data_IF_993370185327
#
_entry.id   IF_993370185327
#
_cell.length_a   1.000
_cell.length_b   1.000
_cell.length_c   1.000
_cell.angle_alpha   90.00
_cell.angle_beta   90.00
_cell.angle_gamma   90.00
#
_symmetry.space_group_name_H-M   'P 1'
#
loop_
_entity.id
_entity.type
_entity.pdbx_description
1 polymer ?
#
# COMPACT_ATOMS: atom_id res chain seq x y z
N UNK A 1 24.64 -47.23 -55.69
CA UNK A 1 24.03 -46.61 -54.57
C UNK A 1 24.41 -46.44 -53.29
N UNK A 2 24.98 -45.81 -52.94
CA UNK A 2 24.96 -45.61 -51.20
C UNK A 2 24.83 -44.15 -50.71
N UNK A 3 23.66 -44.06 -49.89
CA UNK A 3 22.99 -43.09 -49.67
C UNK A 3 23.86 -41.76 -49.03
N UNK A 4 24.24 -40.67 -48.95
CA UNK A 4 24.88 -39.99 -47.82
C UNK A 4 23.92 -39.81 -47.08
N UNK A 5 23.77 -39.73 -46.07
CA UNK A 5 23.06 -38.78 -44.98
C UNK A 5 23.84 -37.75 -44.29
N UNK A 6 23.46 -36.74 -44.39
CA UNK A 6 23.70 -35.21 -43.97
C UNK A 6 22.76 -35.01 -42.88
N UNK A 7 23.34 -35.51 -41.93
CA UNK A 7 22.87 -34.56 -40.11
C UNK A 7 22.67 -33.04 -40.60
N UNK A 8 21.96 -32.91 -40.09
CA UNK A 8 20.99 -31.20 -39.73
C UNK A 8 22.14 -30.65 -38.36
N UNK A 9 23.88 -30.04 -38.24
CA UNK A 9 23.75 -29.53 -37.25
C UNK A 9 22.69 -28.51 -36.76
N UNK A 10 21.82 -28.94 -35.66
CA UNK A 10 21.23 -28.10 -35.98
C UNK A 10 21.67 -26.84 -34.53
N UNK A 11 21.86 -25.83 -35.49
CA UNK A 11 22.77 -24.84 -34.40
C UNK A 11 21.78 -24.53 -33.06
N UNK A 12 21.56 -25.06 -31.95
CA UNK A 12 21.61 -24.37 -30.39
C UNK A 12 21.73 -22.85 -30.27
N UNK A 13 20.96 -21.83 -31.07
CA UNK A 13 21.43 -20.43 -30.10
C UNK A 13 20.99 -20.72 -29.14
N UNK A 14 21.47 -21.05 -28.17
CA UNK A 14 20.72 -20.49 -26.30
C UNK A 14 20.92 -19.01 -27.00
N UNK A 15 19.61 -18.54 -26.81
CA UNK A 15 19.24 -17.02 -26.31
C UNK A 15 19.61 -17.17 -25.08
N UNK A 16 20.83 -16.81 -25.09
CA UNK A 16 20.61 -15.91 -23.19
C UNK A 16 19.91 -14.50 -23.78
N UNK A 17 18.89 -15.03 -23.16
CA UNK A 17 18.27 -13.10 -22.49
C UNK A 17 19.59 -12.58 -21.85
N UNK A 18 19.86 -12.02 -21.90
CA UNK A 18 21.26 -11.12 -20.66
C UNK A 18 19.56 -9.99 -20.76
N UNK A 19 20.04 -10.18 -19.38
CA UNK A 19 19.04 -9.60 -18.34
C UNK A 19 19.20 -7.83 -18.38
N UNK A 20 18.42 -7.30 -19.42
CA UNK A 20 18.87 -5.55 -19.84
C UNK A 20 18.72 -4.94 -18.78
N UNK A 21 18.22 -5.57 -17.54
CA UNK A 21 18.00 -4.29 -15.97
C UNK A 21 19.09 -5.20 -15.25
N UNK A 22 20.37 -4.81 -15.31
CA UNK A 22 21.39 -4.80 -14.18
C UNK A 22 21.02 -3.57 -13.60
N UNK A 23 20.32 -3.54 -12.08
CA UNK A 23 20.63 -1.79 -11.56
C UNK A 23 22.33 -1.51 -11.21
N UNK A 24 23.62 -2.77 -11.03
CA UNK A 24 24.50 -1.94 -10.94
C UNK A 24 25.45 -1.75 -11.55
N UNK A 25 25.10 -1.37 -12.49
CA UNK A 25 25.53 -0.77 -13.49
C UNK A 25 25.73 0.71 -13.17
N UNK A 26 27.04 1.34 -12.77
CA UNK A 26 26.97 2.94 -12.53
C UNK A 26 26.71 3.81 -13.41
N UNK A 27 25.71 4.71 -13.03
CA UNK A 27 25.05 5.83 -14.42
C UNK A 27 26.52 6.68 -14.81
N UNK A 28 26.27 7.25 -15.39
CA UNK A 28 27.24 7.83 -15.80
C UNK A 28 27.31 9.19 -15.12
N UNK A 29 25.97 10.09 -14.70
CA UNK A 29 25.80 10.76 -14.04
C UNK A 29 26.01 10.54 -12.45
N UNK A 30 26.43 9.33 -12.17
CA UNK A 30 26.69 8.79 -10.00
C UNK A 30 25.28 9.13 -9.67
N UNK A 31 24.08 9.14 -9.95
CA UNK A 31 22.77 9.22 -9.24
C UNK A 31 22.23 7.55 -9.88
N UNK A 32 21.97 6.91 -8.50
CA UNK A 32 21.63 5.61 -8.55
C UNK A 32 19.69 5.94 -8.92
N UNK A 33 19.43 4.92 -9.80
CA UNK A 33 18.10 4.26 -10.71
C UNK A 33 17.37 4.98 -9.78
N UNK A 34 17.15 4.96 -8.66
CA UNK A 34 15.62 5.02 -8.20
C UNK A 34 15.72 5.83 -7.39
N UNK A 35 16.89 7.07 -7.37
CA UNK A 35 17.40 8.19 -6.24
C UNK A 35 16.62 8.85 -7.44
N UNK A 36 15.98 10.29 -6.71
CA UNK A 36 15.90 11.38 -7.42
C UNK A 36 16.55 12.32 -7.47
N UNK A 37 17.44 13.00 -8.53
CA UNK A 37 18.39 13.96 -8.90
C UNK A 37 18.05 15.22 -7.58
N UNK A 38 16.91 15.41 -7.35
CA UNK A 38 16.76 16.66 -6.47
C UNK A 38 16.84 16.19 -5.20
N UNK A 39 17.23 14.51 -4.47
CA UNK A 39 17.21 14.39 -2.99
C UNK A 39 18.82 15.28 -2.51
N UNK A 40 18.62 15.96 -1.63
CA UNK A 40 19.47 16.31 -1.11
C UNK A 40 20.90 15.66 -0.66
N UNK A 41 22.24 15.95 -0.52
CA UNK A 41 23.30 14.91 -0.96
C UNK A 41 23.49 14.61 0.55
N UNK A 42 23.01 14.83 2.11
CA UNK A 42 23.06 14.51 3.05
C UNK A 42 22.02 13.83 3.25
N UNK A 43 20.95 13.19 2.23
CA UNK A 43 19.87 12.11 2.85
C UNK A 43 20.77 10.87 2.03
N UNK A 44 21.95 10.74 1.26
CA UNK A 44 22.20 9.88 0.56
C UNK A 44 22.77 8.60 1.52
N UNK A 45 23.07 9.16 2.46
CA UNK A 45 23.32 8.01 3.62
C UNK A 45 22.87 8.88 5.11
N UNK A 46 22.34 7.74 5.53
CA UNK A 46 21.78 7.70 6.96
C UNK A 46 22.56 6.81 8.06
N UNK A 47 23.38 7.87 9.29
CA UNK A 47 23.00 6.33 10.41
C UNK A 47 22.13 6.15 11.00
N UNK A 48 22.24 4.84 11.32
CA UNK A 48 21.12 3.66 11.94
C UNK A 48 21.07 4.02 13.39
N UNK A 49 19.73 3.50 14.27
CA UNK A 49 19.78 3.52 15.23
C UNK A 49 20.74 2.80 16.50
N UNK A 50 21.42 1.54 14.90
CA UNK A 50 22.60 0.83 15.63
C UNK A 50 23.73 1.28 14.84
N UNK A 51 24.34 2.52 14.85
CA UNK A 51 25.27 2.76 14.11
C UNK A 51 26.04 2.63 12.99
N UNK A 52 24.87 1.66 12.23
CA UNK A 52 24.94 0.95 10.53
C UNK A 52 24.89 2.23 9.55
N UNK A 53 26.11 2.60 8.62
CA UNK A 53 25.53 3.52 7.34
C UNK A 53 24.43 2.53 6.86
N UNK A 54 23.69 3.66 6.55
CA UNK A 54 22.38 3.08 5.36
C UNK A 54 22.50 3.81 4.00
N UNK A 55 22.71 3.47 3.24
CA UNK A 55 22.76 4.15 1.78
C UNK A 55 20.93 4.54 1.25
N UNK A 56 20.75 5.17 0.94
CA UNK A 56 19.50 5.65 -0.18
C UNK A 56 19.89 5.07 -1.23
N UNK A 57 18.53 4.02 -1.25
CA UNK A 57 18.60 3.46 -2.48
C UNK A 57 17.15 3.49 -3.62
N UNK A 58 16.22 4.12 -2.89
CA UNK A 58 15.25 4.84 -3.55
C UNK A 58 14.54 6.45 -2.98
N UNK A 59 14.32 7.24 -3.67
CA UNK A 59 13.58 8.64 -2.93
C UNK A 59 13.12 9.32 -4.18
N UNK A 60 11.88 10.08 -4.08
CA UNK A 60 11.18 11.15 -4.80
C UNK A 60 10.71 12.31 -4.51
N UNK A 61 11.29 13.31 -4.58
CA UNK A 61 11.64 14.97 -4.13
C UNK A 61 9.50 15.20 -4.08
N UNK A 62 9.10 14.91 -5.50
CA UNK A 62 8.42 15.30 -6.32
C UNK A 62 7.85 16.87 -6.76
N UNK A 63 9.21 17.37 -7.17
CA UNK A 63 9.77 18.89 -7.33
C UNK A 63 9.25 19.14 -9.18
N UNK A 64 9.37 17.98 -9.48
CA UNK A 64 8.93 18.14 -10.95
C UNK A 64 7.08 18.08 -11.32
N UNK A 65 6.91 19.01 -11.64
CA UNK A 65 5.60 19.10 -11.92
C UNK A 65 5.17 18.74 -13.06
N UNK A 66 3.89 18.45 -12.93
CA UNK A 66 2.90 18.05 -14.30
C UNK A 66 3.08 16.30 -14.81
N UNK A 67 4.31 16.11 -13.64
CA UNK A 67 4.43 14.48 -13.93
C UNK A 67 3.13 13.77 -14.77
N UNK A 68 3.09 12.53 -14.90
CA UNK A 68 2.04 11.49 -15.57
C UNK A 68 2.03 10.53 -14.73
N UNK A 69 1.18 9.89 -14.12
CA UNK A 69 1.58 8.73 -13.57
C UNK A 69 0.96 7.64 -14.19
N UNK A 70 0.16 8.23 -15.08
CA UNK A 70 -0.63 6.80 -15.77
C UNK A 70 0.57 5.52 -16.25
N UNK A 71 -0.48 4.53 -16.13
CA UNK A 71 0.60 3.51 -16.50
C UNK A 71 1.68 3.60 -17.24
N UNK A 72 2.86 3.15 -17.70
CA UNK A 72 3.75 3.38 -18.60
C UNK A 72 4.70 4.74 -18.78
N UNK A 73 4.08 5.71 -18.00
CA UNK A 73 4.51 7.15 -18.22
C UNK A 73 5.60 7.50 -17.50
N UNK A 74 5.16 7.13 -15.94
CA UNK A 74 6.41 7.77 -15.12
C UNK A 74 7.41 6.37 -14.79
N UNK A 75 8.75 6.50 -14.66
CA UNK A 75 9.40 5.33 -13.87
C UNK A 75 9.21 4.97 -12.63
N UNK A 76 9.21 5.06 -11.96
CA UNK A 76 9.11 4.94 -10.53
C UNK A 76 7.50 4.83 -10.43
N UNK A 77 6.30 5.58 -10.33
CA UNK A 77 4.95 5.47 -9.71
C UNK A 77 3.93 4.70 -11.11
N UNK A 78 2.83 4.26 -10.52
CA UNK A 78 1.52 4.15 -11.41
C UNK A 78 0.32 4.46 -10.58
N UNK A 79 -0.33 5.30 -11.09
CA UNK A 79 -1.62 5.51 -10.70
C UNK A 79 -2.56 4.59 -10.93
N UNK A 80 -3.61 4.20 -10.28
CA UNK A 80 -4.48 3.15 -10.29
C UNK A 80 -5.83 3.80 -10.99
N UNK A 81 -6.74 3.43 -11.57
CA UNK A 81 -7.27 3.75 -12.75
C UNK A 81 -8.37 2.56 -12.94
N UNK A 82 -9.27 2.65 -11.03
CA UNK A 82 -10.14 1.28 -10.81
C UNK A 82 -11.34 2.07 -9.90
N UNK A 83 -12.19 1.48 -9.78
CA UNK A 83 -12.87 1.41 -8.50
C UNK A 83 -12.35 0.90 -7.39
N UNK A 84 -12.52 1.60 -6.13
CA UNK A 84 -12.33 1.09 -4.75
C UNK A 84 -12.98 0.10 -4.44
N UNK A 85 -12.49 -1.10 -4.65
CA UNK A 85 -13.58 -2.39 -4.63
C UNK A 85 -13.41 -3.17 -3.09
N UNK A 86 -12.82 -2.53 -2.24
CA UNK A 86 -12.36 -2.67 -0.99
C UNK A 86 -12.50 -2.02 0.13
N UNK A 87 -12.87 -2.49 1.95
CA UNK A 87 -13.52 -1.36 2.55
C UNK A 87 -14.81 -0.32 2.26
N UNK A 88 -15.71 -1.08 1.93
CA UNK A 88 -16.98 -0.49 1.14
C UNK A 88 -16.67 0.91 0.59
N UNK A 89 -15.63 1.07 -0.05
CA UNK A 89 -15.16 2.16 -0.32
C UNK A 89 -16.38 2.91 -1.32
N UNK A 90 -16.34 4.17 -1.29
CA UNK A 90 -17.57 5.02 -2.05
C UNK A 90 -17.00 5.54 -2.98
N UNK A 91 -15.68 5.98 -3.49
CA UNK A 91 -14.91 6.58 -4.30
C UNK A 91 -13.82 5.73 -5.61
N UNK A 92 -13.78 6.28 -6.36
CA UNK A 92 -12.54 5.60 -7.57
C UNK A 92 -11.14 6.31 -7.53
N UNK A 93 -9.90 5.59 -7.85
CA UNK A 93 -8.87 6.13 -8.30
C UNK A 93 -8.96 5.86 -9.91
N UNK A 94 -7.97 7.36 -9.55
CA UNK A 94 -7.89 7.95 -11.23
C UNK A 94 -6.78 9.12 -11.48
N UNK A 95 -5.68 8.48 -12.07
CA UNK A 95 -4.71 9.07 -12.56
C UNK A 95 -4.49 10.46 -12.63
N UNK A 96 -5.91 10.96 -12.45
CA UNK A 96 -5.86 12.77 -12.89
C UNK A 96 -5.77 13.19 -11.69
N UNK A 97 -6.20 12.37 -10.68
CA UNK A 97 -5.95 12.86 -9.56
C UNK A 97 -4.93 12.63 -8.54
N UNK A 98 -3.96 12.28 -9.05
CA UNK A 98 -2.83 12.16 -8.86
C UNK A 98 -1.64 13.19 -9.24
N UNK A 99 -0.98 14.35 -8.60
CA UNK A 99 -0.48 15.62 -9.13
C UNK A 99 0.37 15.76 -8.60
N UNK A 100 1.40 16.12 -9.56
CA UNK A 100 2.76 16.73 -8.63
C UNK A 100 2.25 18.55 -8.96
N UNK A 101 2.52 19.29 -7.62
CA UNK A 101 2.59 20.99 -7.98
C UNK A 101 3.17 21.38 -7.05
N UNK A 102 3.23 22.69 -6.91
CA UNK A 102 3.89 23.41 -5.94
C UNK A 102 5.36 22.41 -5.22
N UNK A 103 5.91 21.74 -5.87
CA UNK A 103 7.05 21.04 -5.16
C UNK A 103 6.75 19.95 -4.34
N UNK A 104 5.30 19.37 -4.68
CA UNK A 104 4.93 17.92 -3.75
C UNK A 104 3.79 16.89 -4.56
N UNK A 105 3.85 16.42 -4.05
CA UNK A 105 2.85 14.96 -4.64
C UNK A 105 1.62 15.88 -3.73
N UNK A 106 0.71 15.73 -4.67
CA UNK A 106 -0.61 15.70 -4.42
C UNK A 106 -2.14 14.95 -4.82
N UNK A 107 -2.63 14.32 -4.10
CA UNK A 107 -3.51 13.48 -4.00
C UNK A 107 -4.84 14.41 -3.95
N UNK A 108 -5.30 14.88 -5.18
CA UNK A 108 -7.02 15.85 -4.93
C UNK A 108 -7.80 14.88 -5.07
N UNK A 109 -9.06 15.18 -4.21
CA UNK A 109 -10.19 14.84 -4.31
C UNK A 109 -11.28 15.34 -4.77
N UNK A 110 -12.05 14.53 -5.76
CA UNK A 110 -12.99 15.46 -6.44
C UNK A 110 -14.46 14.81 -6.11
N UNK A 111 -15.62 15.48 -5.81
CA UNK A 111 -16.80 15.20 -5.57
C UNK A 111 -17.33 14.82 -6.91
N UNK A 112 -17.84 14.10 -7.45
CA UNK A 112 -17.94 13.57 -8.90
C UNK A 112 -18.68 12.23 -8.74
N UNK A 113 -20.14 12.05 -9.19
CA UNK A 113 -20.90 10.79 -9.30
C UNK A 113 -20.47 10.26 -10.33
N UNK A 114 -19.90 8.81 -10.29
CA UNK A 114 -19.60 7.84 -11.52
C UNK A 114 -20.22 6.63 -11.34
N UNK A 115 -20.90 6.41 -12.44
CA UNK A 115 -21.32 4.76 -12.63
C UNK A 115 -20.04 4.16 -12.98
N UNK A 116 -20.07 3.10 -12.06
CA UNK A 116 -18.55 1.74 -12.60
C UNK A 116 -19.41 0.40 -12.84
N UNK A 117 -19.27 -0.09 -13.40
CA UNK A 117 -19.34 -1.36 -13.91
C UNK A 117 -17.41 -2.46 -13.62
N UNK A 118 -18.44 -3.40 -12.98
CA UNK A 118 -17.08 -4.54 -12.18
C UNK A 118 -17.64 -5.65 -12.40
N UNK A 119 -16.45 -6.73 -11.61
CA UNK A 119 -16.84 -8.11 -11.79
C UNK A 119 -16.87 -8.05 -10.35
N UNK A 120 -17.24 -8.68 -9.77
CA UNK A 120 -17.63 -8.52 -8.14
C UNK A 120 -17.58 -10.10 -8.31
N UNK A 121 -16.00 -10.21 -7.61
CA UNK A 121 -15.78 -11.68 -7.19
C UNK A 121 -16.31 -12.17 -5.45
N UNK A 122 -16.91 -11.26 -4.96
CA UNK A 122 -17.27 -11.58 -3.34
C UNK A 122 -18.89 -11.86 -3.35
N UNK A 123 -19.44 -11.74 -4.18
CA UNK A 123 -21.21 -12.30 -4.51
C UNK A 123 -21.01 -13.75 -4.37
N UNK A 124 -22.20 -14.44 -4.02
CA UNK A 124 -22.45 -15.79 -3.81
C UNK A 124 -22.32 -16.68 -5.17
N UNK A 125 -22.51 -15.45 -5.92
CA UNK A 125 -22.45 -15.88 -7.64
C UNK A 125 -21.48 -15.01 -8.43
N UNK A 126 -20.60 -14.79 -8.58
CA UNK A 126 -19.34 -13.86 -9.40
C UNK A 126 -20.37 -13.48 -10.31
N UNK A 127 -20.53 -11.89 -10.10
CA UNK A 127 -21.05 -11.05 -11.78
C UNK A 127 -20.62 -10.00 -12.29
N UNK A 128 -21.15 -9.51 -13.41
CA UNK A 128 -20.77 -8.11 -13.31
C UNK A 128 -21.66 -7.10 -12.87
N UNK A 129 -22.01 -6.06 -11.86
CA UNK A 129 -22.39 -5.40 -11.18
C UNK A 129 -21.61 -3.64 -11.73
N UNK A 130 -23.27 -3.26 -11.73
CA UNK A 130 -23.43 -1.44 -11.91
C UNK A 130 -23.31 -0.92 -10.53
N UNK A 131 -22.38 -0.01 -9.44
CA UNK A 131 -22.47 0.68 -8.53
C UNK A 131 -22.33 2.19 -8.78
N UNK A 132 -23.01 3.34 -8.51
CA UNK A 132 -22.68 4.64 -8.69
C UNK A 132 -21.46 4.90 -7.20
N UNK A 133 -20.28 5.09 -7.69
CA UNK A 133 -19.07 5.96 -6.94
C UNK A 133 -19.48 7.78 -6.70
N UNK A 134 -19.11 8.03 -5.76
CA UNK A 134 -19.42 9.80 -5.38
C UNK A 134 -18.29 10.44 -5.64
N UNK A 135 -17.13 9.96 -5.33
CA UNK A 135 -15.69 10.60 -5.51
C UNK A 135 -14.84 9.83 -6.44
N UNK A 136 -13.32 10.74 -6.75
CA UNK A 136 -12.59 10.33 -7.49
C UNK A 136 -11.44 10.79 -6.36
N UNK A 137 -10.13 9.94 -6.58
CA UNK A 137 -9.13 10.24 -5.92
C UNK A 137 -8.14 9.68 -6.37
N UNK A 138 -6.79 9.40 -6.12
CA UNK A 138 -5.81 9.08 -6.35
C UNK A 138 -4.94 8.12 -5.76
N UNK A 139 -4.61 6.76 -6.39
CA UNK A 139 -3.75 5.28 -5.52
C UNK A 139 -2.18 5.51 -6.17
N UNK A 140 -1.38 5.71 -5.88
CA UNK A 140 -0.45 5.63 -6.59
C UNK A 140 0.86 4.24 -5.55
N UNK A 141 1.45 3.46 -6.65
CA UNK A 141 2.15 2.27 -6.22
C UNK A 141 3.51 1.95 -7.26
N UNK A 142 4.78 1.30 -7.02
CA UNK A 142 5.86 1.33 -7.03
C UNK A 142 5.69 -0.35 -7.58
N UNK A 143 4.50 -1.23 -7.45
CA UNK A 143 4.54 -2.73 -7.90
C UNK A 143 5.18 -2.82 -9.20
N UNK A 144 6.03 -4.12 -9.25
CA UNK A 144 6.87 -4.60 -9.32
C UNK A 144 7.85 -3.48 -10.97
N UNK A 145 8.18 -2.33 -9.94
CA UNK A 145 9.14 -1.25 -10.31
C UNK A 145 10.02 -1.52 -9.61
N UNK A 146 9.99 -0.91 -8.14
CA UNK A 146 10.55 -1.07 -6.93
C UNK A 146 9.86 -1.79 -5.77
N UNK A 147 10.80 -2.87 -4.97
CA UNK A 147 10.74 -3.58 -4.06
C UNK A 147 12.05 -3.19 -3.10
N UNK A 148 11.95 -3.56 -1.69
CA UNK A 148 12.93 -3.76 -0.44
C UNK A 148 12.80 -4.55 0.32
N UNK A 149 13.60 -5.31 0.78
CA UNK A 149 13.91 -6.06 1.72
C UNK A 149 14.79 -5.33 3.08
N UNK A 150 13.59 -5.17 3.72
CA UNK A 150 14.25 -4.84 5.27
C UNK A 150 14.88 -2.80 5.01
N UNK A 151 14.90 -2.75 5.56
CA UNK A 151 15.26 -1.00 5.97
C UNK A 151 14.90 0.13 6.17
N UNK A 152 14.31 1.13 5.64
CA UNK A 152 14.23 2.52 6.16
C UNK A 152 13.33 3.26 5.55
N UNK A 153 11.97 3.82 5.99
CA UNK A 153 11.22 4.57 4.90
C UNK A 153 10.44 5.81 5.74
N UNK A 154 11.57 6.93 4.99
CA UNK A 154 10.95 8.19 5.61
C UNK A 154 9.65 8.99 4.67
N UNK A 155 8.64 9.81 5.38
CA UNK A 155 7.85 10.27 4.37
C UNK A 155 7.15 11.40 5.09
N UNK A 156 7.70 12.68 4.29
CA UNK A 156 6.86 13.86 4.85
C UNK A 156 5.64 13.96 4.28
N UNK A 157 4.28 14.39 4.63
CA UNK A 157 3.27 14.03 4.28
C UNK A 157 2.35 15.33 4.99
N UNK A 158 1.62 16.25 4.62
CA UNK A 158 0.64 16.93 5.23
C UNK A 158 -0.91 16.01 5.06
N UNK A 159 -1.82 15.82 6.04
CA UNK A 159 -2.97 15.33 6.10
C UNK A 159 -3.87 15.96 5.61
N UNK A 160 -5.04 15.39 4.81
CA UNK A 160 -6.28 16.36 3.95
C UNK A 160 -7.11 16.84 5.39
N UNK A 161 -7.59 18.13 5.24
CA UNK A 161 -8.58 18.52 5.90
C UNK A 161 -8.96 19.87 5.63
N UNK A 162 -10.45 19.99 6.00
CA UNK A 162 -11.07 21.42 5.45
C UNK A 162 -10.33 22.97 5.99
N UNK A 163 -9.06 23.30 5.33
CA UNK A 163 -8.51 24.21 5.05
C UNK A 163 -8.86 25.81 4.79
N UNK A 164 -10.09 26.13 4.41
CA UNK A 164 -10.86 27.33 3.41
C UNK A 164 -11.02 27.70 4.59
N UNK A 165 -10.82 29.44 4.95
CA UNK A 165 -11.87 29.31 6.25
C UNK A 165 -13.17 29.62 6.52
N UNK A 166 -14.03 30.05 5.37
CA UNK A 166 -15.37 29.34 4.81
C UNK A 166 -15.80 28.15 5.40
N UNK A 167 -15.30 27.35 5.54
CA UNK A 167 -15.43 25.58 6.27
C UNK A 167 -15.64 26.17 7.49
N UNK A 168 -15.38 27.09 8.21
CA UNK A 168 -15.92 27.04 10.07
C UNK A 168 -14.96 25.99 10.51
N UNK A 169 -13.83 25.62 9.72
CA UNK A 169 -12.85 24.30 10.72
C UNK A 169 -12.79 25.07 11.97
N UNK A 170 -13.17 24.51 13.02
CA UNK A 170 -12.47 24.67 14.44
C UNK A 170 -10.66 25.54 14.61
N UNK A 171 -10.44 24.21 13.91
CA UNK A 171 -8.40 24.45 13.40
C UNK A 171 -7.89 25.83 13.07
N UNK A 172 -9.41 26.27 11.88
CA UNK A 172 -8.97 27.55 11.02
C UNK A 172 -9.32 28.48 11.83
N UNK A 173 -10.25 28.14 12.23
CA UNK A 173 -11.53 29.45 13.17
C UNK A 173 -10.67 29.40 14.79
N UNK A 174 -9.64 28.76 15.13
CA UNK A 174 -9.09 28.78 16.33
C UNK A 174 -9.99 29.01 17.56
N UNK A 175 -11.17 28.39 17.16
CA UNK A 175 -12.31 28.06 18.20
C UNK A 175 -13.66 27.22 18.11
N UNK A 176 -14.10 26.51 19.30
CA UNK A 176 -15.14 25.60 18.81
C UNK A 176 -16.01 26.27 20.03
N UNK A 177 -17.64 26.22 19.41
CA UNK A 177 -18.49 26.04 20.57
C UNK A 177 -18.80 25.27 21.42
N UNK A 178 -18.60 25.35 22.64
CA UNK A 178 -18.58 24.41 23.68
C UNK A 178 -20.57 24.80 24.71
N UNK A 179 -21.18 23.84 24.02
CA UNK A 179 -22.59 23.81 24.64
C UNK A 179 -23.00 23.80 25.84
N UNK A 180 -22.05 23.10 26.44
CA UNK A 180 -22.09 22.82 28.18
C UNK A 180 -22.02 23.85 28.74
N UNK A 181 -21.05 24.94 28.64
CA UNK A 181 -20.95 26.25 29.37
C UNK A 181 -21.40 27.85 28.32
N UNK A 182 -22.34 27.46 27.31
CA UNK A 182 -22.78 28.06 26.16
C UNK A 182 -21.80 29.34 25.73
N UNK A 183 -20.64 28.94 25.64
CA UNK A 183 -19.14 30.29 24.54
C UNK A 183 -18.67 29.13 23.74
N UNK A 184 -17.72 30.42 23.35
CA UNK A 184 -16.64 29.65 22.34
C UNK A 184 -15.08 28.99 22.97
N UNK A 185 -14.75 28.25 22.95
CA UNK A 185 -13.22 28.28 23.74
C UNK A 185 -12.45 27.93 22.87
N UNK A 186 -10.93 28.13 22.97
CA UNK A 186 -10.28 28.34 22.16
C UNK A 186 -9.75 27.00 21.49
N UNK A 187 -9.40 26.83 20.19
CA UNK A 187 -8.44 25.13 19.90
C UNK A 187 -7.19 26.12 19.41
N UNK A 188 -6.40 25.67 19.72
CA UNK A 188 -4.89 25.51 19.21
C UNK A 188 -4.52 24.40 17.73
N UNK A 189 -3.50 25.07 17.22
CA UNK A 189 -3.18 24.32 15.79
C UNK A 189 -2.91 22.56 16.55
N UNK A 190 -2.15 22.28 17.95
CA UNK A 190 -2.14 21.03 18.11
C UNK A 190 -2.66 20.12 18.91
N UNK A 191 -4.49 20.34 19.03
CA UNK A 191 -5.27 20.26 19.81
C UNK A 191 -5.55 18.95 19.48
N UNK A 192 -6.74 17.98 19.68
CA UNK A 192 -7.15 16.88 19.10
C UNK A 192 -8.57 17.70 18.44
N UNK A 193 -8.78 16.72 17.47
CA UNK A 193 -9.90 17.15 16.34
C UNK A 193 -10.98 17.48 16.93
N UNK A 194 -11.78 18.70 17.18
CA UNK A 194 -12.57 18.75 17.60
C UNK A 194 -14.03 18.58 17.02
N UNK A 195 -14.12 18.25 16.05
CA UNK A 195 -14.88 17.71 14.88
C UNK A 195 -14.84 17.20 13.38
N UNK A 196 -14.69 15.89 13.25
CA UNK A 196 -14.01 14.68 12.01
C UNK A 196 -14.56 15.56 11.19
N UNK A 197 -15.93 16.27 10.91
CA UNK A 197 -16.89 16.20 9.75
C UNK A 197 -15.99 16.95 8.85
N UNK A 198 -14.70 17.82 9.16
CA UNK A 198 -13.92 18.76 8.64
C UNK A 198 -12.47 17.68 8.04
N UNK A 199 -12.38 16.64 8.36
CA UNK A 199 -11.77 15.57 8.23
C UNK A 199 -12.13 14.41 7.22
N UNK A 200 -13.14 14.04 6.60
CA UNK A 200 -13.94 13.25 6.02
C UNK A 200 -12.97 12.25 5.05
N UNK A 201 -11.46 12.06 4.98
CA UNK A 201 -11.15 11.60 4.04
C UNK A 201 -10.31 10.75 4.90
N UNK A 202 -9.79 9.10 4.52
CA UNK A 202 -9.25 8.35 5.30
C UNK A 202 -7.45 8.33 3.77
N UNK A 203 -6.35 8.75 4.53
CA UNK A 203 -5.04 8.60 4.08
C UNK A 203 -4.47 7.21 4.15
N UNK A 204 -3.91 6.79 3.46
CA UNK A 204 -3.02 5.28 3.93
C UNK A 204 -1.90 5.56 3.10
N UNK A 205 -0.51 5.29 3.75
CA UNK A 205 0.38 5.28 3.33
C UNK A 205 0.82 3.63 3.98
N UNK A 206 1.63 2.61 3.11
CA UNK A 206 1.20 1.39 3.50
C UNK A 206 2.40 0.59 2.14
N UNK A 207 2.74 -0.51 2.77
CA UNK A 207 3.96 -1.57 1.77
C UNK A 207 2.99 -2.61 1.74
N UNK A 208 3.11 -3.56 0.79
CA UNK A 208 2.52 -4.60 0.53
C UNK A 208 3.61 -5.68 -0.16
N UNK A 209 3.80 -6.79 0.05
CA UNK A 209 4.42 -7.96 -0.19
C UNK A 209 4.32 -8.03 -2.07
N UNK A 210 5.62 -7.59 -2.66
CA UNK A 210 5.49 -7.95 -3.91
C UNK A 210 4.69 -8.57 -4.92
N UNK A 211 4.50 -10.04 -4.17
CA UNK A 211 3.22 -11.06 -5.07
C UNK A 211 2.27 -10.51 -4.61
N UNK A 212 1.71 -9.72 -4.38
CA UNK A 212 0.07 -9.06 -4.51
C UNK A 212 0.02 -8.20 -5.23
N UNK A 213 -0.56 -7.15 -5.98
CA UNK A 213 -0.72 -5.93 -6.11
C UNK A 213 -2.31 -5.26 -6.06
N UNK A 214 -1.82 -3.89 -4.85
CA UNK A 214 -3.61 -3.60 -4.03
C UNK A 214 -4.51 -3.40 -4.91
N UNK A 215 -5.54 -4.02 -4.51
CA UNK A 215 -7.12 -3.58 -5.44
C UNK A 215 -7.20 -5.02 -6.47
N UNK A 216 -5.74 -5.80 -6.64
CA UNK A 216 -6.21 -6.55 -7.92
C UNK A 216 -6.49 -7.68 -6.87
N UNK A 217 -7.73 -8.38 -6.90
CA UNK A 217 -7.93 -9.56 -5.71
C UNK A 217 -7.50 -10.66 -6.24
N UNK A 218 -7.54 -10.94 -7.49
CA UNK A 218 -7.34 -12.24 -8.36
C UNK A 218 -5.67 -12.18 -7.82
N UNK A 219 -4.89 -11.31 -7.31
CA UNK A 219 -3.19 -11.45 -7.07
C UNK A 219 -3.36 -11.72 -5.68
N UNK A 220 -4.27 -10.64 -4.72
CA UNK A 220 -4.54 -10.81 -3.18
C UNK A 220 -5.36 -11.87 -2.60
N UNK A 221 -6.16 -12.55 -3.06
CA UNK A 221 -6.48 -13.72 -3.13
C UNK A 221 -5.50 -14.63 -2.19
N UNK A 222 -6.36 -15.26 -0.88
CA UNK A 222 -5.24 -15.90 -0.40
C UNK A 222 -3.48 -16.02 -0.83
N UNK A 223 -3.07 -14.94 -0.55
CA UNK A 223 -2.03 -13.67 -0.55
C UNK A 223 -1.69 -12.68 0.03
N UNK A 224 -2.67 -11.88 0.39
CA UNK A 224 -2.53 -10.64 1.32
C UNK A 224 -3.93 -11.84 2.77
N UNK A 225 -3.03 -11.56 3.95
CA UNK A 225 -1.86 -10.97 4.45
C UNK A 225 -1.05 -12.40 4.76
N UNK A 226 -0.79 -13.15 3.58
CA UNK A 226 -0.29 -15.01 4.05
C UNK A 226 0.86 -14.81 4.22
N UNK A 227 1.67 -15.38 5.46
CA UNK A 227 3.14 -15.05 5.49
C UNK A 227 3.69 -16.33 5.83
N UNK A 228 3.18 -17.92 5.94
CA UNK A 228 3.18 -19.06 6.32
C UNK A 228 4.41 -19.60 5.46
N UNK A 229 4.98 -20.46 6.38
CA UNK A 229 6.25 -21.05 5.64
C UNK A 229 6.75 -22.52 5.99
N UNK A 230 5.57 -22.83 6.28
CA UNK A 230 5.50 -24.76 7.01
C UNK A 230 4.49 -25.06 6.69
N UNK A 231 4.78 -26.57 5.94
CA UNK A 231 3.65 -27.39 5.82
C UNK A 231 2.90 -27.68 7.12
N UNK A 232 1.76 -27.16 6.65
CA UNK A 232 0.62 -27.33 8.14
C UNK A 232 -0.70 -27.50 7.43
N UNK A 233 -1.42 -28.97 7.18
CA UNK A 233 -2.40 -29.33 6.35
C UNK A 233 -3.85 -28.37 7.24
N UNK A 234 -3.38 -27.82 8.01
CA UNK A 234 -4.46 -26.54 8.27
C UNK A 234 -5.02 -25.16 7.51
N UNK A 235 -3.39 -24.88 7.43
CA UNK A 235 -3.43 -23.63 6.00
C UNK A 235 -3.31 -24.35 5.16
N UNK A 236 -2.79 -25.36 4.68
CA UNK A 236 -2.70 -25.88 2.86
C UNK A 236 -3.36 -24.98 2.00
N UNK A 237 -4.79 -24.68 2.14
CA UNK A 237 -5.53 -24.38 1.12
C UNK A 237 -6.23 -22.84 1.28
N UNK A 238 -5.65 -22.49 2.54
CA UNK A 238 -5.43 -21.05 3.01
C UNK A 238 -4.61 -20.08 2.28
N UNK A 239 -3.37 -20.46 2.22
CA UNK A 239 -2.35 -20.08 1.01
C UNK A 239 -1.98 -20.46 0.05
N UNK A 240 -2.36 -19.63 -1.12
CA UNK A 240 -2.20 -19.69 -2.94
C UNK A 240 -1.04 -20.59 -3.12
N UNK A 241 0.07 -19.92 -2.15
CA UNK A 241 2.04 -20.16 -2.48
C UNK A 241 2.08 -21.12 -0.97
N UNK A 242 1.65 -22.34 -1.21
CA UNK A 242 1.88 -22.94 0.05
C UNK A 242 3.34 -24.20 0.19
N UNK A 243 3.74 -23.78 1.55
CA UNK A 243 5.43 -24.97 1.82
C UNK A 243 4.62 -26.37 1.71
N UNK A 244 3.38 -27.11 1.51
CA UNK A 244 2.81 -27.93 1.40
C UNK A 244 2.76 -28.16 -0.27
N UNK A 245 2.96 -27.72 -1.21
CA UNK A 245 3.42 -27.82 -2.57
C UNK A 245 5.04 -27.97 -3.16
N UNK A 246 4.65 -29.56 -3.92
CA UNK A 246 6.41 -29.43 -4.13
C UNK A 246 6.62 -28.91 -5.51
N UNK A 247 5.30 -28.43 -6.24
CA UNK A 247 5.50 -28.21 -7.53
C UNK A 247 4.50 -26.98 -7.54
N UNK A 248 4.86 -25.56 -7.17
CA UNK A 248 4.42 -24.33 -7.03
C UNK A 248 4.33 -23.59 -8.57
N UNK A 249 5.06 -24.55 -9.42
CA UNK A 249 5.02 -24.29 -10.68
C UNK A 249 5.22 -22.29 -10.80
N UNK A 250 5.37 -21.40 -11.80
CA UNK A 250 5.86 -20.30 -12.32
C UNK A 250 7.53 -20.01 -11.83
N UNK A 251 8.50 -20.70 -11.79
CA UNK A 251 9.65 -20.58 -11.24
C UNK A 251 9.50 -20.31 -9.60
N UNK A 252 8.85 -20.68 -9.10
CA UNK A 252 8.89 -20.59 -7.50
C UNK A 252 9.31 -22.01 -6.84
N UNK A 253 10.24 -21.75 -5.86
CA UNK A 253 10.88 -23.12 -4.82
C UNK A 253 9.48 -24.24 -4.36
N UNK A 254 10.31 -25.40 -4.82
CA UNK A 254 9.15 -26.23 -4.33
C UNK A 254 9.05 -26.14 -2.47
N UNK A 255 8.13 -26.51 -1.35
CA UNK A 255 8.00 -26.50 -0.32
C UNK A 255 8.33 -24.82 0.20
N UNK A 256 8.42 -24.12 -0.37
CA UNK A 256 8.24 -22.61 0.37
C UNK A 256 6.83 -22.23 0.40
N UNK A 257 6.49 -21.66 1.68
CA UNK A 257 5.40 -20.83 1.84
C UNK A 257 5.93 -19.50 1.47
N UNK A 258 4.91 -18.89 0.48
CA UNK A 258 4.91 -17.02 0.28
C UNK A 258 3.48 -16.41 0.25
N UNK A 259 3.36 -15.42 0.29
CA UNK A 259 2.34 -14.27 0.10
C UNK A 259 2.65 -13.08 0.44
N UNK A 260 1.75 -12.07 0.44
CA UNK A 260 1.55 -10.35 0.28
C UNK A 260 1.27 -10.20 1.73
N UNK A 261 2.24 -9.72 2.66
CA UNK A 261 1.89 -9.44 3.76
C UNK A 261 1.68 -7.31 3.46
N UNK A 262 1.38 -7.09 4.48
CA UNK A 262 0.60 -5.54 4.76
C UNK A 262 0.83 -4.65 5.24
N UNK A 263 1.90 -3.59 5.58
CA UNK A 263 2.56 -2.87 6.63
C UNK A 263 2.25 -1.58 6.43
N UNK A 264 1.32 -1.10 7.42
CA UNK A 264 0.82 0.31 7.82
C UNK A 264 1.56 1.07 7.95
N UNK A 265 2.01 2.34 7.39
CA UNK A 265 2.93 3.42 8.21
C UNK A 265 2.07 3.93 8.64
N UNK A 266 1.19 4.55 7.89
CA UNK A 266 0.30 5.42 8.41
C UNK A 266 -1.19 4.79 7.47
N UNK A 267 -2.55 4.64 8.58
CA UNK A 267 -3.66 4.71 7.81
C UNK A 267 -4.53 4.77 8.98
N UNK A 268 -5.18 5.99 8.22
CA UNK A 268 -6.26 6.10 9.18
C UNK A 268 -6.65 8.00 8.53
N UNK A 269 -7.87 8.24 9.15
CA UNK A 269 -8.81 9.57 8.80
C UNK A 269 -9.85 9.97 10.13
N UNK A 270 -9.80 11.21 10.28
CA UNK A 270 -10.78 12.39 11.04
C UNK A 270 -9.58 11.90 12.46
N UNK A 271 -10.34 11.39 13.45
CA UNK A 271 -9.64 11.25 14.65
C UNK A 271 -8.31 10.32 14.65
N UNK A 272 -8.58 9.45 13.93
CA UNK A 272 -7.68 8.32 14.58
C UNK A 272 -6.83 8.27 13.18
N UNK A 273 -5.62 7.76 13.71
CA UNK A 273 -4.57 7.21 12.76
C UNK A 273 -3.77 5.79 13.59
N UNK A 274 -3.29 4.78 12.38
CA UNK A 274 -2.82 3.87 13.25
C UNK A 274 -1.96 2.97 12.12
N UNK A 275 -0.36 2.52 13.00
CA UNK A 275 0.36 1.74 12.11
C UNK A 275 -0.10 0.60 12.25
N UNK A 276 -0.26 -0.46 11.59
CA UNK A 276 -0.29 -1.75 11.64
C UNK A 276 0.10 -2.81 10.72
N UNK A 277 0.70 -3.93 10.89
CA UNK A 277 1.03 -5.27 10.89
C UNK A 277 0.38 -6.25 10.40
N UNK A 278 -0.10 -6.41 9.13
CA UNK A 278 -1.35 -7.77 8.72
C UNK A 278 -0.51 -8.51 8.46
N UNK A 279 -0.75 -10.11 9.51
CA UNK A 279 0.30 -11.55 9.06
C UNK A 279 -1.06 -12.42 9.04
N UNK A 280 -0.74 -13.02 7.94
CA UNK A 280 -1.63 -14.63 8.32
C UNK A 280 -0.75 -15.64 8.05
N UNK A 281 -0.79 -16.57 9.48
CA UNK A 281 -1.75 -16.87 10.77
C UNK A 281 -1.19 -15.87 11.52
N UNK A 282 -1.93 -15.70 12.03
CA UNK A 282 -2.00 -14.60 12.90
C UNK A 282 -0.30 -15.17 14.28
N UNK A 283 0.38 -13.52 14.37
CA UNK A 283 1.55 -13.69 15.41
C UNK A 283 1.07 -15.00 16.33
N UNK A 284 1.57 -16.01 16.68
CA UNK A 284 1.15 -16.47 17.69
C UNK A 284 2.16 -15.87 19.51
N UNK A 285 0.68 -16.04 20.43
CA UNK A 285 1.06 -15.20 21.47
C UNK A 285 2.69 -15.06 22.07
N UNK A 286 3.31 -16.10 22.32
CA UNK A 286 4.26 -15.97 22.58
C UNK A 286 5.46 -14.98 22.06
N UNK A 287 5.07 -14.77 20.94
CA UNK A 287 6.10 -13.83 19.80
C UNK A 287 5.70 -11.80 20.01
N UNK A 288 4.45 -12.23 20.85
CA UNK A 288 3.72 -10.84 20.89
C UNK A 288 4.22 -9.89 21.93
N UNK A 289 5.10 -8.95 21.86
CA UNK A 289 5.44 -7.89 22.63
C UNK A 289 5.21 -7.39 23.84
N UNK A 290 3.28 -7.01 23.61
CA UNK A 290 2.41 -6.54 23.85
C UNK A 290 1.13 -7.82 23.81
N UNK A 291 -0.17 -7.93 25.06
CA UNK A 291 -1.42 -8.42 24.47
C UNK A 291 -2.02 -7.78 23.99
N UNK A 292 -2.48 -8.42 23.27
CA UNK A 292 -3.43 -8.27 21.57
C UNK A 292 -4.67 -7.79 22.83
N UNK A 293 -5.18 -6.31 22.68
CA UNK A 293 -6.58 -5.63 23.13
C UNK A 293 -7.40 -6.18 22.07
N UNK A 294 -8.56 -7.23 22.89
CA UNK A 294 -9.14 -7.94 22.41
C UNK A 294 -10.52 -7.47 22.05
N UNK A 295 -10.44 -5.99 22.84
CA UNK A 295 -11.58 -4.94 22.03
C UNK A 295 -11.41 -4.96 20.84
N UNK A 296 -10.19 -4.53 19.94
CA UNK A 296 -10.57 -4.52 18.61
C UNK A 296 -10.02 -5.81 17.94
N UNK A 297 -10.06 -7.05 18.53
CA UNK A 297 -10.08 -8.46 17.50
C UNK A 297 -11.72 -8.51 17.69
N UNK A 298 -12.41 -7.97 16.65
CA UNK A 298 -13.68 -8.18 16.74
C UNK A 298 -13.90 -9.75 16.08
N UNK A 299 -14.18 -10.41 16.64
CA UNK A 299 -14.69 -11.77 16.08
C UNK A 299 -16.02 -12.18 15.46
N UNK A 300 -16.55 -10.76 15.98
CA UNK A 300 -18.40 -10.58 15.72
C UNK A 300 -18.50 -10.10 14.11
N UNK A 301 -17.31 -9.70 14.02
CA UNK A 301 -17.77 -9.14 12.18
C UNK A 301 -17.83 -9.82 11.18
N UNK A 302 -18.84 -11.18 11.34
CA UNK A 302 -19.05 -11.88 10.37
C UNK A 302 -20.46 -11.60 10.25
N UNK A 303 -21.00 -11.87 9.33
CA UNK A 303 -22.13 -11.34 9.03
C UNK A 303 -23.39 -12.86 9.05
N UNK A 304 -23.98 -12.97 9.33
CA UNK A 304 -25.16 -14.09 9.63
C UNK A 304 -25.05 -15.25 8.95
N UNK A 305 -24.13 -15.18 7.79
CA UNK A 305 -23.85 -15.83 7.09
C UNK A 305 -22.62 -17.00 7.33
N UNK A 306 -21.84 -16.27 7.97
CA UNK A 306 -20.40 -16.69 8.52
C UNK A 306 -19.47 -16.59 7.22
N UNK A 307 -19.69 -15.55 6.42
CA UNK A 307 -18.25 -14.77 5.87
C UNK A 307 -17.58 -13.62 6.74
N UNK A 308 -16.11 -14.24 7.06
CA UNK A 308 -14.97 -13.48 7.21
C UNK A 308 -14.81 -11.88 6.54
N UNK A 309 -15.35 -10.89 7.16
CA UNK A 309 -14.86 -10.00 6.50
C UNK A 309 -13.08 -10.25 6.99
N UNK A 310 -12.51 -10.32 5.79
CA UNK A 310 -11.13 -10.46 6.36
C UNK A 310 -10.47 -9.08 6.76
N UNK A 311 -10.73 -8.71 8.20
CA UNK A 311 -10.13 -8.06 8.97
C UNK A 311 -8.89 -8.91 9.19
N UNK A 312 -8.35 -9.30 8.90
CA UNK A 312 -6.64 -10.15 9.65
C UNK A 312 -6.36 -9.03 10.48
N UNK A 313 -5.73 -9.78 11.54
CA UNK A 313 -6.01 -9.08 13.23
C UNK A 313 -4.69 -7.72 13.10
N UNK A 314 -5.18 -6.56 12.40
CA UNK A 314 -4.58 -5.38 12.81
C UNK A 314 -4.13 -5.48 14.20
N UNK A 315 -3.00 -5.51 14.94
CA UNK A 315 -2.25 -5.28 15.72
C UNK A 315 -2.21 -3.76 15.71
N UNK A 316 -3.40 -3.04 16.05
CA UNK A 316 -2.79 -1.49 15.71
C UNK A 316 -2.34 -0.98 17.10
N UNK A 317 -1.40 -0.59 16.60
CA UNK A 317 -0.36 0.53 17.73
C UNK A 317 -0.73 1.45 17.88
N UNK A 318 -1.96 1.47 18.60
CA UNK A 318 -2.82 2.76 19.17
C UNK A 318 -2.47 2.96 20.43
N UNK A 319 -1.29 3.41 20.11
CA UNK A 319 -0.58 3.78 21.60
C UNK A 319 0.96 4.94 20.95
N UNK A 320 1.36 5.54 20.35
CA UNK A 320 2.03 6.44 20.45
C UNK A 320 1.70 7.98 21.22
N UNK A 321 1.15 7.73 22.76
CA UNK A 321 0.93 8.92 23.66
C UNK A 321 2.35 9.49 23.62
N UNK A 322 2.37 10.27 23.40
CA UNK A 322 3.58 11.52 23.58
C UNK A 322 4.07 11.65 24.54
N UNK A 323 5.13 11.29 24.53
CA UNK A 323 6.75 11.67 25.56
C UNK A 323 7.99 11.79 24.52
N UNK A 324 8.64 12.49 24.28
CA UNK A 324 9.88 13.21 24.06
C UNK A 324 9.72 14.85 23.97
#
# INVERSE_FOLDING_TARGET
>A
MRLLLLLPLALVHTTHALDQNDPTLPTKSGVKTWVDVDTPAEHHTLTSSRGEAWDLIMSDEFNLAGRNFTAGNDHLWVALDIPDGVNRAVGIYSPENALTTDGAFQIRIDSTETNVTFFNVWTEKPSWTTKTMYYRAAMVQTWNKFCIQGGFVEIAARMPGAIDKKSMNPHITGKRWEASISRDVPVQPMDRIPDGRFYPTWPGLWMMGNLGRALFAASTNRMWPWTYNECDDRYKSSQRISACNPNPGYGLHPHMGRGSPEIDILEGGGTDISSSLQIAPGMPDEYRLFPALMKYESEKNVDAKGTLDIFCAATSLQELNGRR
#
